data_IF_294491348940
#
_entry.id   IF_294491348940
#
_cell.length_a   1.000
_cell.length_b   1.000
_cell.length_c   1.000
_cell.angle_alpha   90.00
_cell.angle_beta   90.00
_cell.angle_gamma   90.00
#
_symmetry.space_group_name_H-M   'P 1'
#
loop_
_entity.id
_entity.type
_entity.pdbx_description
1 polymer ?
#
# COMPACT_ATOMS: atom_id res chain seq x y z
N UNK A 1 14.28 -7.19 -7.65
CA UNK A 1 13.54 -6.77 -7.00
C UNK A 1 13.20 -7.01 -5.15
N UNK A 2 13.52 -5.69 -4.60
CA UNK A 2 13.68 -5.04 -3.25
C UNK A 2 12.64 -6.20 -2.54
N UNK A 3 13.62 -6.05 -1.24
CA UNK A 3 13.07 -6.63 0.00
C UNK A 3 11.39 -5.69 0.55
N UNK A 4 11.70 -4.79 0.48
CA UNK A 4 10.09 -4.23 0.43
C UNK A 4 9.32 -5.00 -0.95
N UNK A 5 9.13 -5.33 -1.65
CA UNK A 5 8.65 -6.17 -2.46
C UNK A 5 8.28 -7.37 -2.35
N UNK A 6 9.39 -8.20 -2.17
CA UNK A 6 9.23 -9.66 -1.74
C UNK A 6 7.84 -9.37 -0.10
N UNK A 7 8.70 -8.36 0.51
CA UNK A 7 7.19 -8.76 1.94
C UNK A 7 6.05 -8.21 1.78
N UNK A 8 5.82 -7.13 0.77
CA UNK A 8 4.63 -6.97 -0.25
C UNK A 8 3.75 -8.36 -0.49
N UNK A 9 4.30 -8.77 -1.38
CA UNK A 9 3.73 -9.96 -1.88
C UNK A 9 3.43 -11.13 -1.18
N UNK A 10 4.36 -11.45 -0.18
CA UNK A 10 3.82 -12.22 1.36
C UNK A 10 2.72 -11.43 2.04
N UNK A 11 2.74 -10.47 2.44
CA UNK A 11 1.19 -9.89 3.19
C UNK A 11 -0.12 -9.70 2.35
N UNK A 12 0.38 -9.55 1.26
CA UNK A 12 -0.98 -9.02 0.67
C UNK A 12 -1.56 -10.39 -0.16
N UNK A 13 -0.91 -11.72 0.71
CA UNK A 13 -1.28 -12.75 0.11
C UNK A 13 -2.60 -13.50 1.53
N UNK A 14 -2.74 -12.75 2.61
CA UNK A 14 -3.58 -12.24 3.52
C UNK A 14 -4.67 -12.18 3.35
N UNK A 15 -4.63 -10.84 1.85
CA UNK A 15 -5.93 -10.50 1.94
C UNK A 15 -6.81 -11.49 0.67
N UNK A 16 -6.09 -11.97 -0.24
CA UNK A 16 -6.61 -13.40 -1.16
C UNK A 16 -6.91 -14.25 -0.50
N UNK A 17 -6.81 -15.11 0.80
CA UNK A 17 -6.88 -15.87 1.54
C UNK A 17 -8.26 -15.30 2.53
N UNK A 18 -8.08 -14.12 2.55
CA UNK A 18 -9.44 -13.51 3.21
C UNK A 18 -11.23 -13.74 2.13
N UNK A 19 -10.48 -13.73 0.70
CA UNK A 19 -11.05 -13.94 -0.15
C UNK A 19 -11.51 -14.92 -0.06
N UNK A 20 -11.04 -16.05 -0.46
CA UNK A 20 -11.06 -17.45 -0.73
C UNK A 20 -11.75 -18.03 0.43
N UNK A 21 -11.65 -17.39 1.90
CA UNK A 21 -12.36 -17.85 2.83
C UNK A 21 -13.79 -17.45 2.70
N UNK A 22 -13.94 -16.07 2.22
CA UNK A 22 -15.18 -15.72 2.24
C UNK A 22 -16.17 -16.53 1.15
N UNK A 23 -15.20 -16.40 -0.11
CA UNK A 23 -16.12 -17.80 -1.32
C UNK A 23 -16.51 -19.00 -0.96
N UNK A 24 -15.29 -19.54 0.16
CA UNK A 24 -15.60 -21.13 0.39
C UNK A 24 -17.03 -21.12 1.61
N UNK A 25 -16.96 -20.07 2.57
CA UNK A 25 -18.23 -20.25 3.67
C UNK A 25 -19.34 -19.53 2.66
N UNK A 26 -19.37 -18.71 1.88
CA UNK A 26 -21.07 -18.05 1.31
C UNK A 26 -21.26 -19.37 0.46
N UNK A 27 -20.69 -20.73 0.18
CA UNK A 27 -21.30 -21.78 -1.14
C UNK A 27 -21.81 -22.85 0.49
N UNK A 28 -21.77 -23.00 1.37
CA UNK A 28 -21.59 -23.60 2.83
C UNK A 28 -23.46 -23.26 3.29
N UNK A 29 -23.69 -21.76 3.07
CA UNK A 29 -25.05 -21.70 3.24
C UNK A 29 -25.47 -21.26 4.11
N UNK A 30 -24.62 -21.16 5.15
CA UNK A 30 -25.45 -20.52 6.70
C UNK A 30 -25.57 -19.34 6.91
N UNK A 31 -24.32 -18.12 6.78
CA UNK A 31 -23.77 -16.68 7.52
C UNK A 31 -22.82 -16.09 6.50
N UNK A 32 -23.31 -15.33 5.99
CA UNK A 32 -22.83 -14.14 4.96
C UNK A 32 -21.37 -13.45 6.13
N UNK A 33 -20.59 -13.66 5.43
CA UNK A 33 -19.20 -13.35 6.59
C UNK A 33 -18.86 -11.88 5.66
N UNK A 34 -19.48 -11.20 5.74
CA UNK A 34 -19.02 -9.71 5.04
C UNK A 34 -17.76 -8.59 5.63
N UNK A 35 -17.68 -9.52 7.09
CA UNK A 35 -16.54 -8.91 7.39
C UNK A 35 -14.96 -9.20 7.27
N UNK A 36 -15.01 -9.99 5.92
CA UNK A 36 -14.00 -10.68 5.66
C UNK A 36 -13.34 -9.46 4.61
N UNK A 37 -14.59 -9.74 3.15
CA UNK A 37 -14.03 -8.55 2.72
C UNK A 37 -13.66 -7.15 2.94
N UNK A 38 -14.56 -6.61 3.94
CA UNK A 38 -13.45 -5.60 4.71
C UNK A 38 -12.43 -6.13 5.16
N UNK A 39 -12.05 -6.59 6.21
CA UNK A 39 -10.85 -7.06 6.48
C UNK A 39 -9.71 -7.27 5.29
N UNK A 40 -10.21 -8.13 4.51
CA UNK A 40 -9.20 -8.02 3.19
C UNK A 40 -8.51 -6.65 2.36
N UNK A 41 -9.54 -5.84 2.37
CA UNK A 41 -9.56 -4.14 1.71
C UNK A 41 -8.61 -3.37 3.17
N UNK A 42 -8.63 -3.67 4.14
CA UNK A 42 -7.79 -3.10 4.97
C UNK A 42 -6.60 -3.75 5.34
N UNK A 43 -6.65 -5.06 5.03
CA UNK A 43 -5.10 -6.02 4.81
C UNK A 43 -4.24 -5.11 3.63
N UNK A 44 -5.25 -5.04 2.21
CA UNK A 44 -4.09 -4.41 1.36
C UNK A 44 -3.54 -3.24 1.65
N UNK A 45 -4.36 -2.39 1.85
CA UNK A 45 -3.82 -0.84 2.67
C UNK A 45 -2.43 -0.95 4.06
N UNK A 46 -3.23 -2.01 4.50
CA UNK A 46 -1.97 -2.15 5.25
C UNK A 46 -0.67 -2.65 4.90
N UNK A 47 -0.85 -3.36 4.10
CA UNK A 47 0.41 -4.25 3.12
C UNK A 47 1.04 -3.16 2.57
N UNK A 48 0.26 -2.26 1.08
CA UNK A 48 0.79 -0.90 0.72
C UNK A 48 1.25 -0.05 1.74
N UNK A 49 0.98 0.31 3.19
CA UNK A 49 1.33 1.41 4.03
C UNK A 49 2.75 0.57 4.39
N UNK A 50 3.01 -0.70 4.72
CA UNK A 50 4.38 -1.25 5.05
C UNK A 50 5.25 -1.07 3.84
N UNK A 51 4.68 -1.41 2.47
CA UNK A 51 5.27 -1.47 1.35
C UNK A 51 6.38 -0.14 1.25
N UNK A 52 5.64 0.87 1.56
CA UNK A 52 6.01 2.28 1.12
C UNK A 52 7.23 2.69 2.36
N UNK A 53 6.85 2.70 3.75
CA UNK A 53 7.83 2.74 4.82
C UNK A 53 8.72 1.81 4.46
N UNK A 54 8.82 0.58 4.02
CA UNK A 54 9.95 -0.37 4.22
C UNK A 54 10.65 0.04 2.66
N UNK A 55 10.27 0.40 1.53
CA UNK A 55 11.02 0.72 -0.07
C UNK A 55 11.41 1.97 0.09
N UNK A 56 11.37 3.02 0.98
CA UNK A 56 11.93 4.03 1.10
C UNK A 56 12.91 4.02 1.88
N UNK A 57 12.80 3.10 3.23
CA UNK A 57 13.85 2.87 3.89
C UNK A 57 15.02 2.38 3.40
N UNK A 58 15.06 1.07 2.61
CA UNK A 58 15.97 0.48 1.79
C UNK A 58 16.56 1.09 1.04
N UNK A 59 15.62 2.08 0.14
CA UNK A 59 16.41 3.01 -0.84
C UNK A 59 17.80 3.80 0.30
N UNK A 60 17.07 4.24 0.66
CA UNK A 60 17.84 5.33 1.52
C UNK A 60 18.90 4.53 2.70
N UNK A 61 18.88 3.56 2.55
CA UNK A 61 19.94 2.92 3.56
C UNK A 61 20.66 2.36 2.73
N UNK A 62 20.83 2.14 1.07
CA UNK A 62 21.48 1.78 0.12
C UNK A 62 22.42 3.06 -0.01
N UNK A 63 22.12 4.13 -0.27
CA UNK A 63 22.41 5.31 -0.46
C UNK A 63 23.23 5.88 0.39
N UNK A 64 23.34 5.69 1.59
CA UNK A 64 23.89 6.26 2.76
C UNK A 64 25.10 5.29 3.17
N UNK A 65 25.09 3.84 2.81
CA UNK A 65 25.89 2.88 3.04
C UNK A 65 27.41 2.79 2.99
N UNK A 66 27.59 4.09 2.20
CA UNK A 66 29.27 4.62 2.09
C UNK A 66 29.57 5.38 3.24
N UNK A 67 28.64 5.87 3.85
CA UNK A 67 28.85 6.65 5.10
C UNK A 67 28.46 5.93 6.40
N UNK A 68 28.08 4.64 6.23
CA UNK A 68 28.00 4.08 7.80
C UNK A 68 28.71 4.53 8.88
N UNK A 69 28.73 4.91 9.95
CA UNK A 69 29.15 5.12 10.94
C UNK A 69 29.41 6.74 10.82
N UNK A 70 29.15 7.67 9.75
CA UNK A 70 29.40 9.12 10.18
C UNK A 70 27.79 9.58 10.91
N UNK A 71 27.99 10.98 11.45
CA UNK A 71 27.35 11.46 11.68
C UNK A 71 26.25 12.02 11.04
N UNK A 72 26.49 12.32 9.39
CA UNK A 72 25.61 12.37 8.12
C UNK A 72 24.41 11.30 8.13
N UNK A 73 24.91 10.03 7.93
CA UNK A 73 23.97 9.11 7.50
C UNK A 73 23.22 8.79 9.06
N UNK A 74 24.07 8.99 10.32
CA UNK A 74 22.99 9.20 11.44
C UNK A 74 21.78 10.20 11.15
N UNK A 75 21.97 11.22 10.77
CA UNK A 75 21.23 12.07 10.67
C UNK A 75 20.23 11.80 9.54
N UNK A 76 20.26 11.80 8.24
CA UNK A 76 20.17 11.12 7.41
C UNK A 76 18.73 10.17 7.83
N UNK A 77 19.11 8.79 8.48
CA UNK A 77 18.65 7.69 8.84
C UNK A 77 17.20 8.52 9.55
N UNK A 78 18.03 8.85 11.02
CA UNK A 78 17.10 9.27 12.02
C UNK A 78 15.57 10.39 11.46
N UNK A 79 16.21 11.15 10.73
CA UNK A 79 15.50 12.14 9.74
C UNK A 79 14.22 11.49 8.95
N UNK A 80 14.75 10.38 8.64
CA UNK A 80 13.50 9.29 7.84
C UNK A 80 12.51 8.93 8.58
N UNK A 81 13.10 8.56 10.34
CA UNK A 81 12.53 7.30 10.72
C UNK A 81 11.00 8.16 11.86
N UNK A 82 11.74 9.73 11.55
CA UNK A 82 10.73 10.73 12.61
C UNK A 82 10.07 11.22 11.37
N UNK A 83 10.19 11.22 10.24
CA UNK A 83 8.73 11.35 9.13
C UNK A 83 7.98 9.90 9.14
N UNK A 84 8.26 8.83 8.96
CA UNK A 84 8.05 7.72 9.21
C UNK A 84 7.06 6.98 9.96
N UNK A 85 7.23 7.97 11.38
CA UNK A 85 5.92 7.80 12.61
C UNK A 85 5.08 8.44 12.00
N UNK A 86 5.21 9.97 11.59
CA UNK A 86 3.71 10.12 11.25
C UNK A 86 3.29 10.20 10.16
N UNK A 87 4.18 9.08 9.08
CA UNK A 87 3.71 8.29 7.69
C UNK A 87 2.30 7.66 7.48
N UNK A 88 1.43 7.98 8.42
CA UNK A 88 0.10 7.57 8.09
C UNK A 88 -0.93 7.56 7.32
N UNK A 89 -1.21 6.24 6.19
CA UNK A 89 -1.81 6.72 5.43
C UNK A 89 -1.61 7.05 4.03
N UNK A 90 -0.35 6.65 3.31
CA UNK A 90 -0.17 6.47 2.05
C UNK A 90 -0.80 7.05 0.94
N UNK A 91 -1.20 8.06 0.93
CA UNK A 91 -1.68 8.72 -0.41
C UNK A 91 -0.72 8.88 -1.47
N UNK A 92 -1.75 9.54 -2.46
CA UNK A 92 -0.58 9.85 -3.61
C UNK A 92 0.19 10.77 -3.64
N UNK A 93 -0.43 12.00 -2.72
CA UNK A 93 0.44 13.09 -2.19
C UNK A 93 1.32 13.03 -1.36
N UNK A 94 0.80 12.02 0.05
CA UNK A 94 2.29 11.81 0.71
C UNK A 94 2.85 11.17 0.30
N UNK A 95 2.90 10.05 -0.37
CA UNK A 95 4.33 9.21 -1.41
C UNK A 95 4.37 10.02 -2.24
N UNK A 96 4.16 10.47 -2.99
CA UNK A 96 4.87 11.32 -3.80
C UNK A 96 6.07 12.52 -2.81
N UNK A 97 5.67 13.29 -1.84
CA UNK A 97 6.15 13.90 -0.77
C UNK A 97 7.23 13.25 -0.49
N UNK A 98 7.14 11.74 0.41
CA UNK A 98 8.06 11.37 0.70
C UNK A 98 9.37 10.79 -0.41
N UNK A 99 8.78 10.53 -1.12
CA UNK A 99 10.17 9.73 -2.39
C UNK A 99 10.94 10.86 -2.72
N UNK A 100 10.06 11.91 -3.60
CA UNK A 100 10.65 13.47 -3.62
C UNK A 100 11.53 14.34 -2.37
N UNK A 101 11.47 14.00 -1.36
CA UNK A 101 12.19 14.25 -0.19
C UNK A 101 13.58 13.97 -0.11
N UNK A 102 13.21 12.06 0.07
CA UNK A 102 14.27 11.46 0.29
C UNK A 102 15.45 10.53 -0.80
N UNK A 103 14.20 10.49 -1.55
CA UNK A 103 14.46 9.49 -2.86
C UNK A 103 15.06 11.06 -4.35
N UNK A 104 14.57 12.14 -4.40
CA UNK A 104 14.62 12.59 -5.42
C UNK A 104 13.63 12.36 -6.21
N UNK A 105 12.40 11.58 -6.49
CA UNK A 105 12.14 11.41 -7.69
C UNK A 105 10.46 11.40 -7.17
N UNK A 106 9.91 11.40 -8.44
CA UNK A 106 8.22 11.13 -8.25
C UNK A 106 7.95 10.02 -8.76
N UNK A 107 7.84 9.08 -7.57
CA UNK A 107 6.83 7.81 -8.62
C UNK A 107 5.38 7.85 -8.88
N UNK A 108 5.24 8.38 -8.50
CA UNK A 108 3.80 8.46 -9.37
C UNK A 108 3.11 9.41 -11.25
N UNK A 109 4.77 10.03 -11.25
CA UNK A 109 4.46 9.84 -12.49
C UNK A 109 4.55 8.86 -13.44
N UNK A 110 5.03 7.54 -13.08
CA UNK A 110 5.06 6.13 -13.66
C UNK A 110 3.74 5.58 -13.79
N UNK A 111 2.61 5.86 -12.60
CA UNK A 111 1.34 5.75 -12.46
C UNK A 111 0.53 5.86 -13.76
N UNK A 112 0.68 4.90 -15.14
CA UNK A 112 -0.07 5.87 -15.84
C UNK A 112 -0.79 4.35 -16.37
N UNK A 113 -1.05 3.21 -15.87
CA UNK A 113 -1.62 2.53 -16.43
C UNK A 113 -3.31 2.19 -16.40
N UNK A 114 -4.10 2.83 -15.76
CA UNK A 114 -5.44 3.48 -15.94
C UNK A 114 -5.53 4.21 -17.65
N UNK A 115 -5.76 4.00 -18.54
CA UNK A 115 -5.88 5.10 -19.87
C UNK A 115 -4.50 5.57 -19.84
N UNK A 116 -3.32 5.82 -19.56
CA UNK A 116 -2.38 6.79 -19.66
C UNK A 116 -2.14 7.33 -18.49
N UNK A 117 -3.47 7.33 -17.62
CA UNK A 117 -3.54 9.05 -16.80
C UNK A 117 -2.78 8.83 -15.77
N UNK A 118 -2.20 9.48 -14.89
CA UNK A 118 -1.60 9.51 -13.74
C UNK A 118 -2.78 10.16 -12.81
N UNK A 119 -3.34 11.11 -13.15
CA UNK A 119 -4.47 11.34 -12.17
C UNK A 119 -5.61 10.25 -11.80
N UNK A 120 -5.94 9.62 -12.86
CA UNK A 120 -7.08 8.51 -12.61
C UNK A 120 -6.48 7.49 -11.80
N UNK A 121 -5.05 6.81 -11.90
CA UNK A 121 -4.79 5.93 -11.11
C UNK A 121 -4.71 6.77 -9.33
N UNK A 122 -3.72 7.67 -9.34
CA UNK A 122 -3.55 9.09 -8.25
C UNK A 122 -5.42 8.93 -7.06
N UNK A 123 -6.53 9.38 -8.12
CA UNK A 123 -7.64 9.47 -7.74
C UNK A 123 -8.11 7.99 -7.26
N UNK A 124 -7.81 6.70 -7.78
CA UNK A 124 -8.27 5.37 -7.51
C UNK A 124 -7.53 5.17 -5.90
N UNK A 125 -6.15 5.32 -5.92
CA UNK A 125 -5.75 5.08 -4.78
C UNK A 125 -6.30 6.20 -3.57
N UNK A 126 -6.18 7.20 -3.73
CA UNK A 126 -7.34 7.86 -2.57
C UNK A 126 -8.31 7.34 -2.30
N UNK A 127 -9.20 6.87 -3.52
CA UNK A 127 -10.25 6.42 -3.39
C UNK A 127 -10.34 4.83 -2.19
N UNK A 128 -9.35 4.14 -2.58
CA UNK A 128 -9.09 2.91 -1.80
C UNK A 128 -9.23 3.40 -0.39
N UNK A 129 -8.03 4.17 -0.07
CA UNK A 129 -7.95 5.00 1.00
C UNK A 129 -8.70 5.40 1.66
N UNK A 130 -9.68 5.91 1.45
CA UNK A 130 -11.12 6.63 1.60
C UNK A 130 -12.02 5.40 2.20
N UNK A 131 -11.85 4.61 1.17
CA UNK A 131 -12.84 3.10 1.73
C UNK A 131 -12.38 2.30 2.52
N UNK A 132 -11.20 2.09 3.29
CA UNK A 132 -10.49 1.43 4.64
C UNK A 132 -11.32 2.27 5.48
N UNK A 133 -11.16 4.02 5.51
CA UNK A 133 -11.80 4.67 6.47
C UNK A 133 -13.57 3.98 6.44
N UNK A 134 -13.91 4.02 5.45
CA UNK A 134 -15.45 3.98 5.49
C UNK A 134 -15.53 2.45 6.33
N UNK A 135 -14.71 1.41 5.77
CA UNK A 135 -14.78 -0.02 6.79
C UNK A 135 -14.33 -0.24 7.69
N UNK A 136 -13.74 0.63 8.20
CA UNK A 136 -13.59 0.45 9.61
C UNK A 136 -14.47 1.45 10.56
N UNK A 137 -14.96 2.53 10.41
CA UNK A 137 -16.06 3.04 11.16
C UNK A 137 -16.85 2.61 11.01
N UNK A 138 -17.72 2.56 10.16
CA UNK A 138 -19.13 2.75 9.49
C UNK A 138 -19.31 1.32 10.09
N UNK A 139 -18.61 0.02 10.08
CA UNK A 139 -19.18 -1.46 10.48
C UNK A 139 -19.43 -0.72 12.06
N UNK A 140 -18.44 0.16 12.57
CA UNK A 140 -18.38 -0.11 14.34
C UNK A 140 -19.89 0.70 14.81
N UNK A 141 -20.41 1.81 13.69
CA UNK A 141 -21.31 2.62 14.07
C UNK A 141 -22.72 1.76 13.46
N UNK A 142 -22.78 1.27 11.95
CA UNK A 142 -23.87 0.44 11.95
C UNK A 142 -23.46 -1.18 11.28
N UNK A 143 -23.92 -1.60 12.70
CA UNK A 143 -23.89 -3.40 11.84
C UNK A 143 -24.90 -3.77 10.80
N UNK A 144 -26.28 -3.21 10.80
CA UNK A 144 -26.90 -3.44 9.30
C UNK A 144 -26.47 -3.49 7.86
N UNK A 145 -25.31 -2.16 7.84
CA UNK A 145 -24.47 -1.93 6.42
C UNK A 145 -23.88 -3.30 5.96
N UNK A 146 -24.86 -3.97 5.70
CA UNK A 146 -24.12 -5.07 5.18
C UNK A 146 -23.26 -5.42 4.03
N UNK A 147 -23.43 -4.14 3.31
CA UNK A 147 -22.58 -4.04 1.84
C UNK A 147 -21.58 -3.19 1.42
N UNK A 148 -21.22 -2.83 2.47
CA UNK A 148 -20.29 -1.53 2.04
C UNK A 148 -18.77 -1.87 1.50
N UNK A 149 -18.69 -2.98 1.55
CA UNK A 149 -17.86 -3.57 0.81
C UNK A 149 -17.93 -5.05 -0.70
N UNK A 150 -18.23 -4.90 -1.54
CA UNK A 150 -18.64 -6.28 -1.96
C UNK A 150 -17.92 -6.78 -2.56
N UNK A 151 -17.66 -7.93 -2.86
CA UNK A 151 -16.56 -9.06 -3.23
C UNK A 151 -15.94 -8.49 -4.03
N UNK A 152 -16.27 -7.99 -5.48
CA UNK A 152 -16.08 -7.63 -6.87
C UNK A 152 -14.63 -5.93 -6.16
N UNK A 153 -15.25 -5.63 -5.77
CA UNK A 153 -14.59 -3.92 -5.02
C UNK A 153 -13.00 -5.00 -4.07
N UNK A 154 -13.53 -5.38 -3.36
CA UNK A 154 -11.74 -6.54 -2.66
C UNK A 154 -11.00 -7.14 -3.60
N UNK A 155 -11.65 -7.40 -4.49
CA UNK A 155 -10.58 -8.46 -5.48
C UNK A 155 -9.67 -7.23 -6.42
N UNK A 156 -10.67 -6.27 -7.04
CA UNK A 156 -10.27 -5.14 -7.24
C UNK A 156 -8.82 -4.11 -6.91
N UNK A 157 -9.23 -4.06 -5.67
CA UNK A 157 -8.73 -3.51 -4.26
C UNK A 157 -6.95 -4.10 -4.21
N UNK A 158 -7.50 -4.97 -4.25
CA UNK A 158 -6.18 -5.88 -3.99
C UNK A 158 -5.20 -6.18 -5.49
N UNK A 159 -6.24 -6.17 -6.33
CA UNK A 159 -5.57 -6.27 -7.83
C UNK A 159 -4.83 -4.76 -8.32
N UNK A 160 -5.34 -3.95 -7.92
CA UNK A 160 -5.11 -2.47 -7.46
C UNK A 160 -3.20 -2.37 -7.15
N UNK A 161 -3.75 -3.05 -5.68
CA UNK A 161 -2.47 -2.50 -4.65
C UNK A 161 -1.07 -3.68 -5.09
N UNK A 162 -1.44 -4.68 -5.71
CA UNK A 162 -0.46 -5.53 -6.56
C UNK A 162 -0.13 -4.72 -7.59
N UNK A 163 -0.83 -4.19 -8.36
CA UNK A 163 -0.18 -3.66 -9.47
C UNK A 163 0.94 -2.09 -9.54
N UNK A 164 0.10 -1.17 -8.61
CA UNK A 164 1.23 0.03 -8.06
C UNK A 164 2.68 -0.58 -7.26
N UNK A 165 1.99 -1.09 -6.78
CA UNK A 165 3.84 -1.66 -5.84
C UNK A 165 4.76 -2.54 -7.10
N UNK A 166 3.78 -2.82 -8.22
CA UNK A 166 4.89 -3.62 -9.28
C UNK A 166 5.39 -2.26 -10.09
N UNK A 167 4.64 -1.68 -10.90
CA UNK A 167 5.18 -0.27 -10.98
C UNK A 167 5.70 0.75 -10.28
N UNK A 168 5.59 0.83 -8.88
CA UNK A 168 6.10 1.76 -8.10
C UNK A 168 8.14 1.20 -8.15
N UNK A 169 8.00 -0.20 -8.07
CA UNK A 169 8.84 -0.85 -7.34
C UNK A 169 10.05 -0.73 -8.92
N UNK A 170 9.11 -1.17 -10.05
CA UNK A 170 9.83 -0.73 -11.29
C UNK A 170 10.48 0.25 -11.43
N UNK A 171 9.85 1.86 -11.33
CA UNK A 171 10.33 3.03 -11.30
C UNK A 171 11.56 3.15 -10.65
N UNK A 172 11.43 2.52 -8.92
CA UNK A 172 12.89 2.52 -8.43
C UNK A 172 14.01 1.97 -8.96
N UNK A 173 13.51 0.55 -9.23
CA UNK A 173 14.93 0.00 -9.81
C UNK A 173 15.60 0.18 -11.01
N UNK A 174 14.76 1.03 -11.88
CA UNK A 174 15.37 2.11 -12.79
C UNK A 174 16.21 2.78 -12.59
N UNK A 175 15.51 3.82 -11.31
CA UNK A 175 16.51 4.98 -10.95
C UNK A 175 17.65 4.23 -10.06
N UNK A 176 17.65 3.56 -9.49
CA UNK A 176 18.86 3.01 -8.38
C UNK A 176 19.96 1.50 -8.08
N UNK A 177 18.92 1.05 -9.21
CA UNK A 177 19.74 -0.25 -9.74
C UNK A 177 19.63 -1.45 -8.31
N UNK A 178 18.64 -1.42 -7.70
CA UNK A 178 18.49 -2.20 -6.66
C UNK A 178 18.31 -3.76 -7.24
#
# INVERSE_FOLDING_TARGET
>A
MSNAQKNFEIAIQDADHLLELFDNLNKEGSIKHEELKRAAVIMSLTAWETYIEDIVTEVVESQVKLLDGSKIATFIKSSLEEELKTFNTPNSSKTKKIFERFLHIDVTKRWDWINGDCDAVRKKLNNWIKTRGQAVHRAVIDKQVHHLVNRNDASKCITFFKKIVDVTNETIENEYRL
#
